data_IF_198342759115
#
_entry.id   IF_198342759115
#
_cell.length_a   1.000
_cell.length_b   1.000
_cell.length_c   1.000
_cell.angle_alpha   90.00
_cell.angle_beta   90.00
_cell.angle_gamma   90.00
#
_symmetry.space_group_name_H-M   'P 1'
#
loop_
_entity.id
_entity.type
_entity.pdbx_description
1 polymer ?
#
# COMPACT_ATOMS: atom_id res chain seq x y z
N UNK A 1 -14.05 -24.39 28.78
CA UNK A 1 -13.31 -23.40 28.02
C UNK A 1 -12.79 -23.35 26.54
N UNK A 2 -13.67 -23.89 25.81
CA UNK A 2 -12.77 -23.83 24.31
C UNK A 2 -12.32 -22.46 23.93
N UNK A 3 -10.91 -22.21 24.00
CA UNK A 3 -10.46 -20.78 23.39
C UNK A 3 -10.08 -20.75 22.10
N UNK A 4 -11.36 -20.07 21.91
CA UNK A 4 -10.92 -19.81 19.84
C UNK A 4 -9.64 -19.53 19.72
N UNK A 5 -9.18 -20.20 18.42
CA UNK A 5 -7.70 -19.64 18.05
C UNK A 5 -8.01 -18.63 17.15
N UNK A 6 -7.47 -17.41 17.31
CA UNK A 6 -7.61 -16.09 16.66
C UNK A 6 -6.39 -16.09 16.04
N UNK A 7 -6.48 -15.63 14.61
CA UNK A 7 -5.44 -15.50 13.75
C UNK A 7 -5.53 -13.93 13.64
N UNK A 8 -3.66 -13.53 13.56
CA UNK A 8 -3.77 -12.05 13.89
C UNK A 8 -2.32 -12.34 12.77
N UNK A 9 -3.16 -11.76 11.50
CA UNK A 9 -1.87 -11.69 10.43
C UNK A 9 -1.37 -10.18 10.48
N UNK A 10 0.09 -10.32 10.37
CA UNK A 10 0.65 -9.06 9.92
C UNK A 10 0.07 -7.69 9.20
N UNK A 11 0.03 -6.72 10.01
CA UNK A 11 -0.64 -6.20 9.37
C UNK A 11 -0.37 -5.40 7.93
N UNK A 12 -1.73 -5.80 6.58
CA UNK A 12 -1.12 -4.76 5.20
C UNK A 12 -0.56 -3.07 5.71
N UNK A 13 -0.74 -2.47 6.47
CA UNK A 13 -0.29 -0.89 5.83
C UNK A 13 1.46 -0.91 6.77
N UNK A 14 1.52 -1.75 7.76
CA UNK A 14 2.53 -2.00 7.94
C UNK A 14 4.03 -2.66 7.12
N UNK A 15 3.26 -3.21 6.06
CA UNK A 15 3.99 -3.68 4.87
C UNK A 15 4.56 -2.91 4.14
N UNK A 16 5.56 -2.13 4.84
CA UNK A 16 6.63 -1.17 4.21
C UNK A 16 7.02 -1.21 2.51
N UNK A 17 7.29 -2.54 2.72
CA UNK A 17 8.10 -2.24 1.58
C UNK A 17 7.15 -2.47 0.39
N UNK A 18 5.70 -3.17 0.75
CA UNK A 18 5.04 -3.10 0.08
C UNK A 18 4.04 -1.67 -0.63
N UNK A 19 3.98 -1.12 0.71
CA UNK A 19 3.30 0.02 0.37
C UNK A 19 4.09 0.81 -0.37
N UNK A 20 5.70 1.04 -0.21
CA UNK A 20 6.34 1.76 -1.00
C UNK A 20 6.24 1.34 -2.87
N UNK A 21 6.33 0.19 -3.01
CA UNK A 21 6.93 -0.32 -4.31
C UNK A 21 5.44 -0.12 -4.87
N UNK A 22 4.06 0.21 -4.44
CA UNK A 22 2.70 0.06 -5.14
C UNK A 22 2.93 2.07 -5.31
N UNK A 23 3.28 2.67 -4.40
CA UNK A 23 3.58 4.47 -4.50
C UNK A 23 4.07 4.11 -5.99
N UNK A 24 5.60 3.84 -5.96
CA UNK A 24 6.17 3.83 -6.64
C UNK A 24 5.28 3.49 -8.51
N UNK A 25 5.16 2.38 -8.90
CA UNK A 25 4.51 1.47 -9.46
C UNK A 25 3.27 2.66 -10.19
N UNK A 26 2.48 3.10 -8.80
CA UNK A 26 1.30 3.74 -9.58
C UNK A 26 1.83 5.22 -10.02
N UNK A 27 3.08 5.90 -9.60
CA UNK A 27 3.42 7.20 -10.02
C UNK A 27 4.15 7.22 -11.06
N UNK A 28 5.02 6.11 -11.53
CA UNK A 28 5.67 5.93 -13.17
C UNK A 28 4.39 5.26 -13.81
N UNK A 29 3.48 4.85 -13.81
CA UNK A 29 2.60 4.50 -14.70
C UNK A 29 2.41 5.14 -15.45
N UNK A 30 2.24 4.71 -17.48
CA UNK A 30 2.17 5.88 -18.49
C UNK A 30 0.50 6.62 -18.80
N UNK A 31 -0.39 5.63 -18.27
CA UNK A 31 -1.46 6.14 -18.03
C UNK A 31 -2.48 5.85 -16.92
N UNK A 32 -3.51 6.51 -17.28
CA UNK A 32 -4.88 6.18 -15.87
C UNK A 32 -5.67 4.48 -16.01
N UNK A 33 -5.44 4.29 -17.21
CA UNK A 33 -5.67 2.50 -17.14
C UNK A 33 -4.75 2.34 -16.47
N UNK A 34 -3.54 1.87 -16.54
CA UNK A 34 -2.27 1.07 -15.90
C UNK A 34 -2.51 1.14 -14.50
N UNK A 35 -2.64 2.42 -14.42
CA UNK A 35 -3.20 2.29 -13.06
C UNK A 35 -3.83 1.47 -12.23
N UNK A 36 -4.80 1.45 -12.86
CA UNK A 36 -6.40 1.41 -11.93
C UNK A 36 -6.23 -0.42 -12.77
N UNK A 37 -6.03 -1.18 -13.18
CA UNK A 37 -5.50 -2.30 -13.65
C UNK A 37 -4.59 -2.67 -12.95
N UNK A 38 -3.02 -2.53 -12.02
CA UNK A 38 -2.44 -2.83 -11.35
C UNK A 38 -2.81 -2.31 -9.88
N UNK A 39 -3.46 -1.61 -9.54
CA UNK A 39 -4.11 -1.21 -8.01
C UNK A 39 -5.27 -2.36 -7.97
N UNK A 40 -6.14 -2.64 -8.46
CA UNK A 40 -7.33 -3.25 -8.69
C UNK A 40 -6.44 -5.08 -8.45
N UNK A 41 -5.69 -5.18 -9.21
CA UNK A 41 -4.96 -6.70 -9.25
C UNK A 41 -4.13 -6.89 -7.89
N UNK A 42 -3.67 -5.38 -7.40
CA UNK A 42 -2.80 -5.64 -6.22
C UNK A 42 -3.78 -5.94 -4.97
N UNK A 43 -4.40 -4.94 -5.14
CA UNK A 43 -5.91 -4.93 -3.70
C UNK A 43 -6.43 -6.15 -3.97
N UNK A 44 -6.88 -6.67 -4.95
CA UNK A 44 -7.55 -8.21 -4.96
C UNK A 44 -6.71 -9.35 -4.40
N UNK A 45 -5.73 -9.31 -5.35
CA UNK A 45 -4.53 -10.10 -4.47
C UNK A 45 -4.36 -10.38 -2.95
N UNK A 46 -4.20 -9.45 -2.46
CA UNK A 46 -4.20 -8.79 -0.85
C UNK A 46 -4.96 -9.59 -0.63
N UNK A 47 -6.73 -9.42 -0.95
CA UNK A 47 -7.48 -9.74 -0.10
C UNK A 47 -7.60 -11.64 -0.08
N UNK A 48 -7.57 -12.02 -1.17
CA UNK A 48 -7.44 -13.35 -1.44
C UNK A 48 -6.95 -13.68 -0.46
N UNK A 49 -5.49 -13.35 -0.49
CA UNK A 49 -4.01 -13.97 0.50
C UNK A 49 -4.89 -13.88 1.75
N UNK A 50 -5.97 -12.66 2.38
CA UNK A 50 -6.43 -12.93 3.73
C UNK A 50 -7.31 -13.79 3.63
N UNK A 51 -8.02 -13.91 2.79
CA UNK A 51 -9.43 -14.52 2.59
C UNK A 51 -8.74 -16.06 2.66
N UNK A 52 -8.07 -16.58 2.39
CA UNK A 52 -7.06 -17.79 2.19
C UNK A 52 -6.60 -18.26 3.57
N UNK A 53 -6.11 -17.18 4.98
CA UNK A 53 -5.66 -17.74 5.86
C UNK A 53 -7.03 -17.62 6.82
N UNK A 54 -7.72 -17.28 6.03
CA UNK A 54 -9.44 -17.70 7.25
C UNK A 54 -9.50 -16.05 7.85
N UNK A 55 -9.43 -15.21 7.56
CA UNK A 55 -9.87 -13.61 8.39
C UNK A 55 -11.77 -13.46 7.68
N UNK A 56 -11.99 -13.03 7.91
CA UNK A 56 -13.39 -12.26 7.93
C UNK A 56 -13.48 -11.60 6.95
N UNK A 57 -14.86 -11.18 6.45
CA UNK A 57 -14.79 -10.10 5.05
C UNK A 57 -14.32 -8.60 5.70
N UNK A 58 -15.26 -8.51 6.84
CA UNK A 58 -14.80 -7.24 7.64
C UNK A 58 -13.40 -6.87 8.22
N UNK A 59 -12.68 -7.65 8.28
CA UNK A 59 -11.81 -7.57 8.66
C UNK A 59 -10.53 -7.43 7.64
N UNK A 60 -10.77 -7.89 6.32
CA UNK A 60 -10.40 -8.15 5.12
C UNK A 60 -10.37 -6.83 5.03
N UNK A 61 -11.79 -6.16 4.50
CA UNK A 61 -11.54 -4.57 4.21
C UNK A 61 -11.27 -3.60 4.81
N UNK A 62 -11.29 -3.41 6.39
CA UNK A 62 -10.53 -2.99 7.28
C UNK A 62 -9.10 -2.49 6.56
N UNK A 63 -8.32 -3.86 6.79
CA UNK A 63 -6.86 -4.22 6.61
C UNK A 63 -6.56 -3.57 5.17
N UNK A 64 -7.55 -4.21 4.25
CA UNK A 64 -7.11 -2.91 2.42
C UNK A 64 -7.38 -1.57 2.66
N UNK A 65 -8.21 -1.33 3.11
CA UNK A 65 -8.75 0.24 3.46
C UNK A 65 -7.45 0.95 4.47
N UNK A 66 -6.95 0.33 5.06
CA UNK A 66 -5.55 0.80 5.81
C UNK A 66 -4.28 0.90 4.78
N UNK A 67 -4.37 -0.29 4.46
CA UNK A 67 -3.43 -0.20 3.01
C UNK A 67 -3.47 0.62 1.97
N UNK A 68 -4.45 1.15 1.99
CA UNK A 68 -5.02 2.11 0.80
C UNK A 68 -4.53 3.05 1.23
N UNK A 69 -4.77 3.65 1.90
CA UNK A 69 -4.17 4.80 2.72
C UNK A 69 -2.65 5.30 3.17
N UNK A 70 -2.05 3.98 3.50
CA UNK A 70 -0.94 3.69 3.79
C UNK A 70 -0.10 4.35 2.24
N UNK A 71 -0.39 3.82 1.20
CA UNK A 71 -0.14 3.94 0.02
C UNK A 71 -0.13 5.23 -0.40
N UNK A 72 -1.79 5.93 -0.08
CA UNK A 72 -1.73 7.49 -0.18
C UNK A 72 -1.07 7.98 0.27
N UNK A 73 -0.68 7.82 1.67
CA UNK A 73 0.41 8.62 2.86
C UNK A 73 1.66 8.25 1.78
N UNK A 74 2.28 7.80 1.15
CA UNK A 74 3.41 7.36 0.76
C UNK A 74 3.74 7.96 -0.49
N UNK A 75 2.49 8.43 -1.35
CA UNK A 75 2.62 8.96 -2.64
C UNK A 75 2.62 10.66 -1.98
N UNK A 76 1.90 11.41 -1.10
CA UNK A 76 2.56 12.13 -0.28
C UNK A 76 3.72 12.59 -0.44
N UNK A 77 4.54 11.63 0.68
CA UNK A 77 5.69 12.04 0.92
C UNK A 77 6.83 12.15 -0.30
N UNK A 78 6.45 11.09 -0.86
CA UNK A 78 7.27 10.86 -2.26
C UNK A 78 7.18 12.49 -3.05
N UNK A 79 6.07 12.74 -3.19
CA UNK A 79 5.69 13.66 -4.27
C UNK A 79 6.39 15.35 -3.48
N UNK A 80 6.68 15.11 -1.79
CA UNK A 80 7.15 15.97 -0.89
C UNK A 80 8.66 16.21 -0.92
N UNK A 81 9.04 14.90 -1.14
CA UNK A 81 10.51 14.67 -1.35
C UNK A 81 11.04 15.28 -2.56
N UNK A 82 10.56 14.97 -3.83
CA UNK A 82 10.76 15.39 -4.92
C UNK A 82 10.93 16.77 -5.09
N UNK A 83 9.93 17.57 -4.65
CA UNK A 83 9.72 19.24 -4.59
C UNK A 83 11.02 19.79 -3.83
N UNK A 84 11.29 19.41 -2.85
CA UNK A 84 12.48 19.37 -2.03
C UNK A 84 13.81 18.95 -2.70
N UNK A 85 13.87 18.52 -3.56
CA UNK A 85 15.05 17.78 -4.14
C UNK A 85 15.05 18.99 -4.99
N UNK A 86 14.35 19.38 -5.82
CA UNK A 86 14.52 20.52 -7.04
C UNK A 86 14.79 21.97 -6.67
N UNK A 87 14.33 22.30 -4.80
CA UNK A 87 14.29 23.04 -4.23
C UNK A 87 16.03 23.10 -3.40
N UNK A 88 16.60 22.36 -3.46
CA UNK A 88 17.93 21.97 -3.04
C UNK A 88 18.98 22.96 -3.83
N UNK A 89 19.62 24.13 -3.20
CA UNK A 89 20.87 24.73 -3.64
C UNK A 89 22.06 23.88 -4.27
N UNK A 90 22.69 23.83 -5.36
CA UNK A 90 23.80 23.40 -6.25
C UNK A 90 24.72 23.26 -4.87
N UNK A 91 25.17 22.47 -4.39
CA UNK A 91 26.33 22.45 -3.25
C UNK A 91 27.21 22.82 -3.99
N UNK A 92 27.74 24.52 -4.02
CA UNK A 92 29.13 24.83 -4.38
C UNK A 92 30.09 23.98 -4.16
N UNK A 93 30.86 23.21 -5.17
CA UNK A 93 32.31 22.49 -5.51
C UNK A 93 32.79 23.18 -5.69
#
# INVERSE_FOLDING_TARGET
MTHECQLIPFPLAARVGKVRRCAEVLQGAANQASRDAYWRKTVNSLGERLEAIGLHENEIQSQLNQFRHAVQQEHLRRDYIAMSADKAPDGAA
#
